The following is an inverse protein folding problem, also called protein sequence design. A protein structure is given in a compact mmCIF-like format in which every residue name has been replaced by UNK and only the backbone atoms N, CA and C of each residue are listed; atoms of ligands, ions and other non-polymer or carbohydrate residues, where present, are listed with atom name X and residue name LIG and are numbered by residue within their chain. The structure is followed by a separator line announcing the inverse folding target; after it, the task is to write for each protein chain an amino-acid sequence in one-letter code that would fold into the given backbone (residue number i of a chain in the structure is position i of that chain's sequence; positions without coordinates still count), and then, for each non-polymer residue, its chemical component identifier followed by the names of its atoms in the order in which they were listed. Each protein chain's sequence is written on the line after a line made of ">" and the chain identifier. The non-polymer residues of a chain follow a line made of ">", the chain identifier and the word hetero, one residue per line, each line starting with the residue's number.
data_IF_623805851232
#
_entry.id   IF_623805851232
#
_cell.length_a   1.000
_cell.length_b   1.000
_cell.length_c   1.000
_cell.angle_alpha   90.00
_cell.angle_beta   90.00
_cell.angle_gamma   90.00
#
_symmetry.space_group_name_H-M   'P 1'
#
loop_
_entity.id
_entity.type
_entity.pdbx_description
1 polymer ?
#
# COMPACT_ATOMS: atom_id res chain seq x y z
N UNK A 1 -0.31 -9.06 -3.01
CA UNK A 1 0.49 -7.79 -2.50
C UNK A 1 -0.31 -6.96 -2.12
N UNK A 2 0.19 -7.17 -0.84
CA UNK A 2 -0.59 -5.80 -0.09
C UNK A 2 0.03 -4.72 0.29
N UNK A 3 -0.58 -3.53 -0.73
CA UNK A 3 0.37 -2.43 -0.69
C UNK A 3 -0.41 -1.48 0.33
N UNK A 4 0.66 -0.12 0.95
CA UNK A 4 0.48 0.74 1.83
C UNK A 4 0.46 1.97 1.31
N UNK A 5 -0.54 2.26 0.53
CA UNK A 5 -0.44 3.69 -0.58
C UNK A 5 -0.19 4.87 0.85
N UNK A 6 0.34 6.25 0.17
CA UNK A 6 0.85 7.61 0.89
C UNK A 6 0.83 8.16 -0.08
N UNK A 7 -0.09 9.18 0.48
CA UNK A 7 -0.53 10.79 -0.51
C UNK A 7 -0.70 11.74 0.26
N UNK A 8 -0.24 12.87 -0.21
CA UNK A 8 -0.31 14.02 0.52
C UNK A 8 -2.23 14.85 -0.03
N UNK A 9 -2.72 14.89 1.41
CA UNK A 9 -4.02 15.11 1.37
C UNK A 9 -4.02 16.87 1.23
N UNK A 10 -3.75 17.39 -0.47
CA UNK A 10 -3.60 18.88 -0.81
C UNK A 10 -4.44 19.83 -0.42
N UNK A 11 -5.21 19.61 -0.65
CA UNK A 11 -6.33 21.18 0.45
C UNK A 11 -5.40 21.52 1.60
N UNK A 12 -5.74 20.42 2.24
CA UNK A 12 -5.37 20.48 3.80
C UNK A 12 -3.66 21.55 4.11
N UNK A 13 -2.87 20.56 3.23
CA UNK A 13 -1.41 21.34 2.93
C UNK A 13 -1.50 22.40 2.27
N UNK A 14 -2.22 22.95 1.49
CA UNK A 14 -2.30 23.87 0.70
C UNK A 14 -2.78 25.53 2.15
N UNK A 15 -3.93 25.11 2.43
CA UNK A 15 -3.99 25.44 3.55
C UNK A 15 -3.39 26.18 4.87
N UNK A 16 -2.79 25.28 5.24
CA UNK A 16 -1.26 25.40 5.88
C UNK A 16 -0.42 25.60 5.64
N UNK A 17 -0.13 25.95 4.38
CA UNK A 17 1.43 26.62 3.54
C UNK A 17 2.31 25.40 4.00
N UNK A 18 1.96 24.26 3.64
CA UNK A 18 3.00 23.12 4.17
C UNK A 18 2.94 21.93 3.11
N UNK A 19 2.36 22.57 1.42
CA UNK A 19 2.12 21.38 0.51
C UNK A 19 3.67 20.84 0.33
N UNK A 20 4.88 21.91 0.27
CA UNK A 20 6.23 21.45 -0.36
C UNK A 20 6.71 20.18 0.64
N UNK A 21 6.21 20.62 1.81
CA UNK A 21 7.15 20.04 3.16
C UNK A 21 6.27 18.49 2.77
N UNK A 22 4.81 18.64 3.10
CA UNK A 22 4.22 17.21 2.44
C UNK A 22 4.65 16.37 1.41
N UNK A 23 4.60 17.01 0.40
CA UNK A 23 6.11 16.39 -0.74
C UNK A 23 6.87 15.38 -0.74
N UNK A 24 7.84 16.39 0.06
CA UNK A 24 8.66 16.26 0.08
C UNK A 24 9.00 14.72 1.09
N UNK A 25 8.24 14.48 2.38
CA UNK A 25 7.97 13.58 2.88
C UNK A 25 7.75 12.08 2.53
N UNK A 26 6.53 12.22 1.51
CA UNK A 26 6.17 11.40 0.77
C UNK A 26 6.84 10.60 -0.33
N UNK A 27 8.29 11.64 -0.86
CA UNK A 27 9.56 11.10 -1.65
C UNK A 27 10.12 10.85 -0.66
N UNK A 28 10.46 11.86 0.32
CA UNK A 28 11.48 10.38 1.14
C UNK A 28 11.25 9.31 1.39
N UNK A 29 9.95 9.10 1.74
CA UNK A 29 9.12 7.34 2.21
C UNK A 29 9.66 6.21 0.71
N UNK A 30 10.20 6.71 -0.50
CA UNK A 30 10.40 6.10 -1.07
C UNK A 30 11.98 5.93 -1.34
N UNK A 31 13.04 6.82 -0.40
CA UNK A 31 14.25 6.70 -0.27
C UNK A 31 14.74 5.35 0.38
N UNK A 32 15.96 5.22 -0.35
CA UNK A 32 16.87 3.61 0.67
C UNK A 32 16.53 3.76 1.87
N UNK A 33 16.85 5.32 2.49
CA UNK A 33 17.20 4.91 3.72
C UNK A 33 15.74 4.54 4.89
N UNK A 34 14.59 5.56 3.89
CA UNK A 34 13.46 5.23 4.83
C UNK A 34 12.79 3.76 4.62
N UNK A 35 13.11 3.25 3.21
CA UNK A 35 12.96 1.44 2.81
C UNK A 35 13.51 0.73 3.72
N UNK A 36 14.62 1.34 3.92
CA UNK A 36 15.29 0.46 5.02
C UNK A 36 15.17 0.20 6.21
N UNK A 37 14.62 1.29 7.10
CA UNK A 37 13.87 1.34 8.20
C UNK A 37 12.54 0.62 8.01
N UNK A 38 11.86 0.78 6.89
CA UNK A 38 10.32 -0.25 6.89
C UNK A 38 10.63 -1.36 6.84
N UNK A 39 11.92 -1.80 6.05
CA UNK A 39 12.57 -3.51 6.20
C UNK A 39 12.65 -3.79 7.28
N UNK A 40 13.43 -3.35 8.03
CA UNK A 40 13.91 -3.42 9.67
C UNK A 40 12.71 -3.69 10.17
N UNK A 41 11.80 -3.11 10.07
CA UNK A 41 9.81 -3.19 10.40
C UNK A 41 9.40 -4.11 10.46
N UNK A 42 10.07 -5.14 9.47
CA UNK A 42 8.93 -6.34 8.82
C UNK A 42 8.23 -5.83 7.53
N UNK A 43 8.26 -4.55 7.16
CA UNK A 43 7.43 -4.21 5.73
C UNK A 43 8.08 -4.46 4.55
N UNK A 44 7.75 -5.25 3.37
CA UNK A 44 8.76 -5.11 2.13
C UNK A 44 9.26 -4.26 1.75
N UNK A 45 9.60 -3.81 1.26
CA UNK A 45 10.67 -2.67 0.98
C UNK A 45 10.24 -2.52 -0.87
N UNK A 46 9.88 -1.29 -1.24
CA UNK A 46 9.77 -1.24 -2.79
C UNK A 46 10.95 -0.60 -3.40
N UNK A 47 12.07 -0.36 -3.18
CA UNK A 47 13.12 0.29 -3.91
C UNK A 47 13.86 -0.74 -3.76
N UNK A 48 14.67 -1.15 -4.97
CA UNK A 48 15.20 -2.16 -5.34
C UNK A 48 16.32 -2.87 -4.80
N UNK A 49 17.61 -1.62 -4.10
CA UNK A 49 18.57 -2.08 -4.22
C UNK A 49 18.13 -2.54 -2.07
N UNK A 50 17.28 -1.87 -1.71
CA UNK A 50 16.80 -2.56 -0.21
C UNK A 50 16.28 -3.64 -0.18
N UNK A 51 15.24 -3.80 -1.31
CA UNK A 51 14.96 -5.22 -1.41
C UNK A 51 15.80 -6.60 -1.32
N UNK A 52 16.72 -6.17 -2.82
CA UNK A 52 18.02 -7.65 -2.44
C UNK A 52 18.71 -7.47 -1.39
N UNK A 53 19.03 -6.42 -0.56
CA UNK A 53 19.71 -6.89 0.66
C UNK A 53 18.61 -7.19 1.53
N UNK A 54 17.31 -7.59 1.48
CA UNK A 54 16.47 -8.09 2.37
C UNK A 54 15.61 -9.18 1.56
N UNK A 55 16.22 -9.70 0.67
CA UNK A 55 15.11 -10.73 -0.06
C UNK A 55 15.21 -11.84 0.74
N UNK A 56 16.06 -12.25 1.29
CA UNK A 56 16.08 -13.39 2.43
C UNK A 56 15.10 -13.40 3.58
N UNK A 57 14.53 -12.16 3.68
CA UNK A 57 13.21 -11.89 4.97
C UNK A 57 11.62 -11.61 4.18
N UNK A 58 11.95 -11.58 2.84
CA UNK A 58 10.80 -11.30 1.93
C UNK A 58 11.08 -12.17 1.01
N UNK A 59 10.73 -13.10 0.79
CA UNK A 59 10.77 -14.38 -0.29
C UNK A 59 10.01 -13.73 -1.41
N UNK A 60 10.10 -13.62 -2.91
CA UNK A 60 8.86 -13.73 -3.24
C UNK A 60 8.10 -14.93 -3.89
N UNK A 61 6.86 -14.89 -3.59
CA UNK A 61 5.92 -16.23 -3.80
C UNK A 61 5.86 -16.47 -4.87
N UNK A 62 5.70 -17.45 -5.99
CA UNK A 62 4.86 -18.07 -7.25
C UNK A 62 3.61 -17.26 -7.19
N UNK A 63 3.36 -16.53 -7.99
CA UNK A 63 2.23 -15.94 -8.61
C UNK A 63 1.88 -14.77 -7.16
N UNK A 64 2.59 -13.93 -7.19
CA UNK A 64 2.45 -12.64 -6.61
C UNK A 64 1.51 -11.94 -7.49
N UNK A 65 0.65 -11.18 -6.94
CA UNK A 65 -0.80 -10.59 -7.57
C UNK A 65 -1.32 -9.33 -6.78
N UNK A 66 -1.29 -8.12 -7.47
CA UNK A 66 -1.65 -7.15 -7.08
C UNK A 66 -3.73 -6.74 -7.21
N UNK A 67 -4.01 -5.69 -7.12
CA UNK A 67 -5.52 -5.83 -6.86
C UNK A 67 -6.29 -5.88 -8.14
N UNK A 68 -5.35 -6.09 -9.36
CA UNK A 68 -5.78 -5.50 -10.82
C UNK A 68 -5.84 -7.30 -11.06
N UNK A 69 -5.70 -7.39 -10.57
CA UNK A 69 -5.64 -9.61 -10.71
C UNK A 69 -7.25 -9.92 -10.48
N UNK A 70 -7.71 -8.85 -9.63
CA UNK A 70 -9.19 -9.47 -9.19
C UNK A 70 -10.01 -8.33 -9.72
N UNK A 71 -9.53 -7.78 -10.83
CA UNK A 71 -10.32 -6.77 -11.31
C UNK A 71 -10.57 -4.84 -10.98
N UNK A 72 -9.70 -4.86 -9.95
CA UNK A 72 -9.77 -3.41 -9.37
C UNK A 72 -10.16 -3.28 -8.07
N UNK A 73 -10.16 -2.08 -7.76
CA UNK A 73 -10.85 -1.65 -6.44
C UNK A 73 -11.97 -1.63 -6.59
N UNK A 74 -12.67 -1.44 -7.36
CA UNK A 74 -13.92 -0.90 -8.02
C UNK A 74 -14.89 -1.82 -7.66
N UNK A 75 -14.27 -3.14 -8.47
CA UNK A 75 -14.70 -4.37 -8.97
C UNK A 75 -14.99 -4.89 -7.34
N UNK A 76 -13.63 -5.51 -6.68
CA UNK A 76 -13.52 -6.05 -4.91
C UNK A 76 -14.53 -5.11 -4.08
N UNK A 77 -14.99 -3.43 -3.76
CA UNK A 77 -15.33 -2.95 -3.08
C UNK A 77 -16.77 -3.45 -3.37
N UNK A 78 -17.02 -3.50 -4.60
CA UNK A 78 -18.73 -3.80 -5.14
C UNK A 78 -18.99 -5.26 -4.84
N UNK A 79 -18.16 -6.18 -5.03
CA UNK A 79 -18.36 -7.66 -5.24
C UNK A 79 -18.29 -7.96 -3.85
N UNK A 80 -16.91 -7.37 -3.11
CA UNK A 80 -17.31 -7.97 -1.55
C UNK A 80 -17.84 -7.10 -0.39
N UNK A 81 -17.58 -5.94 -0.14
CA UNK A 81 -17.75 -4.92 0.53
C UNK A 81 -19.18 -4.19 0.04
N UNK A 82 -19.89 -3.90 -0.99
CA UNK A 82 -21.11 -3.92 -1.00
C UNK A 82 -22.56 -4.25 0.08
N UNK A 83 -23.20 -3.52 0.51
CA UNK A 83 -24.42 -3.83 1.52
C UNK A 83 -25.23 -5.42 1.13
N UNK A 84 -24.56 -5.32 -0.02
CA UNK A 84 -25.15 -6.75 -0.70
C UNK A 84 -23.79 -7.86 -1.16
N UNK A 85 -22.63 -7.29 -0.70
CA UNK A 85 -21.66 -8.25 -1.33
C UNK A 85 -21.43 -9.28 -0.03
N UNK A 86 -20.59 -10.09 -0.63
CA UNK A 86 -19.98 -11.44 -0.02
C UNK A 86 -19.58 -11.44 0.92
N UNK A 87 -19.05 -10.61 1.59
CA UNK A 87 -18.61 -10.32 3.08
C UNK A 87 -19.76 -10.27 3.86
N UNK A 88 -20.81 -9.28 3.28
CA UNK A 88 -22.31 -9.52 4.17
C UNK A 88 -22.91 -10.25 4.32
N UNK A 89 -23.33 -11.25 3.24
CA UNK A 89 -23.77 -12.46 3.13
C UNK A 89 -22.72 -13.24 3.81
N UNK A 90 -21.60 -13.31 4.28
CA UNK A 90 -21.06 -14.43 5.22
C UNK A 90 -20.66 -14.46 6.55
N UNK A 91 -21.11 -12.51 6.84
CA UNK A 91 -21.62 -12.44 8.21
C UNK A 91 -22.56 -12.20 9.09
N UNK A 92 -23.83 -12.55 8.00
CA UNK A 92 -25.33 -12.73 8.20
C UNK A 92 -25.35 -14.38 8.42
N UNK A 93 -24.39 -15.38 7.71
CA UNK A 93 -24.61 -16.62 7.82
C UNK A 93 -25.62 -17.48 6.92
N UNK A 94 -25.41 -16.68 5.94
CA UNK A 94 -25.88 -16.78 4.59
C UNK A 94 -25.10 -17.67 3.68
#
# INVERSE_FOLDING_TARGET
>A
LIENPAAVVRTYAEEHGTLDLAEAFVDYLRSPEAQSIFAKHGFRPVEESVYEKNKGRFPQPDGLFDIEYLGGWDHVRKTLYSKRGIWYQVLAGI
#
